data_IF_749709537500
#
_entry.id   IF_749709537500
#
_cell.length_a   1.000
_cell.length_b   1.000
_cell.length_c   1.000
_cell.angle_alpha   90.00
_cell.angle_beta   90.00
_cell.angle_gamma   90.00
#
_symmetry.space_group_name_H-M   'P 1'
#
loop_
_entity.id
_entity.type
_entity.pdbx_description
1 polymer ?
#
# COMPACT_ATOMS: atom_id res chain seq x y z
N UNK A 1 5.64 -53.91 6.55
CA UNK A 1 5.68 -51.98 5.84
C UNK A 1 5.30 -51.59 6.26
N UNK A 2 5.68 -50.52 6.71
CA UNK A 2 5.40 -48.77 6.82
C UNK A 2 6.64 -48.28 6.00
N UNK A 3 5.39 -47.46 5.02
CA UNK A 3 6.10 -46.78 4.58
C UNK A 3 5.89 -45.11 5.14
N UNK A 4 7.29 -44.38 5.51
CA UNK A 4 7.11 -43.16 5.56
C UNK A 4 6.58 -42.22 5.10
N UNK A 5 5.83 -41.73 5.41
CA UNK A 5 4.72 -40.12 5.04
C UNK A 5 5.83 -39.14 4.84
N UNK A 6 6.04 -38.81 3.55
CA UNK A 6 6.17 -37.40 3.50
C UNK A 6 6.05 -36.71 4.37
N UNK A 7 7.13 -36.33 5.27
CA UNK A 7 6.95 -34.91 6.14
C UNK A 7 7.27 -33.77 4.68
N UNK A 8 5.92 -33.21 4.64
CA UNK A 8 5.47 -32.22 3.98
C UNK A 8 6.22 -31.13 4.94
N UNK A 9 7.52 -30.92 4.58
CA UNK A 9 8.20 -29.41 5.62
C UNK A 9 7.49 -28.52 4.45
N UNK A 10 6.14 -28.21 5.86
CA UNK A 10 5.42 -26.95 5.50
C UNK A 10 6.24 -25.89 5.12
N UNK A 11 6.67 -25.00 4.10
CA UNK A 11 7.97 -24.08 3.67
C UNK A 11 8.01 -23.08 4.92
N UNK A 12 8.51 -22.86 5.85
CA UNK A 12 8.83 -22.38 7.00
C UNK A 12 7.90 -21.03 7.18
N UNK A 13 6.54 -20.38 7.19
CA UNK A 13 6.06 -19.20 7.52
C UNK A 13 7.25 -17.75 7.80
N UNK A 14 8.55 -17.94 7.96
CA UNK A 14 9.42 -17.08 7.85
C UNK A 14 7.89 -15.98 6.92
N UNK A 15 7.77 -14.56 7.88
CA UNK A 15 7.41 -13.75 6.90
C UNK A 15 9.04 -12.92 6.61
N UNK A 16 9.04 -13.45 5.08
CA UNK A 16 10.58 -12.61 4.73
C UNK A 16 9.85 -11.05 4.67
N UNK A 17 9.86 -10.25 4.56
CA UNK A 17 9.73 -9.03 4.26
C UNK A 17 10.25 -8.68 3.14
N UNK A 18 9.43 -8.20 2.15
CA UNK A 18 9.64 -7.70 0.78
C UNK A 18 10.59 -6.86 1.15
N UNK A 19 11.29 -6.15 0.27
CA UNK A 19 12.40 -4.89 0.18
C UNK A 19 11.26 -3.73 0.39
N UNK A 20 10.09 -3.92 -0.02
CA UNK A 20 9.19 -2.43 0.27
C UNK A 20 8.56 -2.72 1.50
N UNK A 21 8.14 -3.86 2.51
CA UNK A 21 7.92 -4.23 3.86
C UNK A 21 8.86 -4.07 4.77
N UNK A 22 10.29 -4.34 4.07
CA UNK A 22 11.66 -3.25 5.18
C UNK A 22 11.42 -2.35 5.20
N UNK A 23 11.34 -1.16 4.17
CA UNK A 23 11.76 0.27 4.14
C UNK A 23 10.44 0.98 5.01
N UNK A 24 9.03 0.18 4.53
CA UNK A 24 8.09 0.62 5.48
C UNK A 24 8.27 0.22 7.37
N UNK A 25 8.38 -1.10 7.61
CA UNK A 25 9.03 -1.46 9.07
C UNK A 25 10.12 -0.46 9.00
N UNK A 26 11.61 0.08 8.71
CA UNK A 26 12.32 0.75 8.87
C UNK A 26 11.99 2.27 9.18
N UNK A 27 10.91 2.85 8.82
CA UNK A 27 10.06 4.07 8.61
C UNK A 27 9.40 4.02 9.98
N UNK A 28 9.03 2.90 10.26
CA UNK A 28 7.60 2.90 10.97
C UNK A 28 8.65 2.94 12.58
N UNK A 29 9.88 2.40 12.94
CA UNK A 29 10.86 1.84 13.65
C UNK A 29 11.38 3.36 14.29
N UNK A 30 11.87 4.05 12.95
CA UNK A 30 12.66 5.33 13.23
C UNK A 30 10.93 6.57 13.50
N UNK A 31 9.65 6.49 13.65
CA UNK A 31 9.09 7.29 13.28
C UNK A 31 7.80 7.26 15.21
N UNK A 32 7.47 5.98 15.23
CA UNK A 32 6.96 5.60 16.45
C UNK A 32 7.71 5.19 17.82
N UNK A 33 7.19 5.90 18.72
CA UNK A 33 7.89 5.51 19.82
C UNK A 33 8.46 4.03 20.90
N UNK A 34 6.97 3.33 20.08
CA UNK A 34 7.18 1.70 20.42
C UNK A 34 7.41 0.43 19.46
N UNK A 35 9.12 0.96 19.56
CA UNK A 35 9.65 -0.18 17.76
C UNK A 35 9.57 -1.66 18.58
N UNK A 36 9.24 -1.95 19.38
CA UNK A 36 9.04 -3.14 19.80
C UNK A 36 7.49 -3.76 19.61
N UNK A 37 6.87 -3.01 19.60
CA UNK A 37 4.95 -3.33 18.73
C UNK A 37 5.03 -3.26 17.23
N UNK A 38 5.78 -2.95 17.00
CA UNK A 38 6.58 -3.05 15.04
C UNK A 38 6.99 -4.16 14.78
N UNK A 39 6.05 -5.10 14.98
CA UNK A 39 5.95 -6.64 14.32
C UNK A 39 5.61 -6.81 12.73
N UNK A 40 6.49 -7.46 12.41
CA UNK A 40 6.54 -8.43 10.79
C UNK A 40 5.00 -8.87 10.55
N UNK A 41 4.50 -8.82 11.34
CA UNK A 41 2.73 -9.42 11.54
C UNK A 41 1.91 -7.95 10.99
N UNK A 42 2.31 -6.71 12.08
CA UNK A 42 1.50 -5.76 11.76
C UNK A 42 2.25 -4.61 10.29
N UNK A 43 3.36 -5.30 10.10
CA UNK A 43 3.71 -4.10 8.99
C UNK A 43 3.38 -5.40 7.48
N UNK A 44 3.20 -7.03 7.34
CA UNK A 44 3.13 -7.27 6.36
C UNK A 44 1.13 -7.18 6.70
N UNK A 45 0.56 -7.12 7.87
CA UNK A 45 -0.98 -6.64 7.50
C UNK A 45 -1.30 -5.44 6.74
N UNK A 46 -0.42 -4.58 7.35
CA UNK A 46 -0.32 -2.85 6.73
C UNK A 46 -0.16 -2.51 5.36
N UNK A 47 0.93 -3.38 4.94
CA UNK A 47 1.56 -4.12 3.25
C UNK A 47 0.40 -4.45 2.49
N UNK A 48 -0.55 -5.51 2.52
CA UNK A 48 -1.62 -6.37 2.16
C UNK A 48 -2.98 -5.11 1.97
N UNK A 49 -3.32 -4.45 3.34
CA UNK A 49 -4.18 -3.67 3.21
C UNK A 49 -3.91 -2.43 1.99
N UNK A 50 -2.43 -1.69 1.54
CA UNK A 50 -1.83 -1.27 0.58
C UNK A 50 -2.38 -1.77 -0.35
N UNK A 51 -2.11 -2.63 -0.42
CA UNK A 51 -2.24 -3.59 -2.08
C UNK A 51 -3.62 -4.10 -2.16
N UNK A 52 -3.80 -4.25 -1.39
CA UNK A 52 -5.57 -4.41 -1.99
C UNK A 52 -6.20 -3.03 -2.47
N UNK A 53 -6.24 -2.26 -1.48
CA UNK A 53 -6.55 -0.71 -2.19
C UNK A 53 -6.04 -0.18 -2.91
N UNK A 54 -4.55 -0.32 -3.36
CA UNK A 54 -3.88 -0.11 -4.16
C UNK A 54 -4.15 -0.71 -5.87
N UNK A 55 -4.69 -2.33 -5.74
CA UNK A 55 -4.87 -3.18 -7.27
C UNK A 55 -5.19 -2.47 -7.62
N UNK A 56 -4.43 -2.74 -9.12
CA UNK A 56 -4.78 -2.97 -10.32
C UNK A 56 -4.60 -1.18 -11.08
N UNK A 57 -4.01 -0.50 -9.95
CA UNK A 57 -3.50 0.83 -10.23
C UNK A 57 -1.78 1.04 -10.16
N UNK A 58 -1.68 2.10 -10.86
CA UNK A 58 -0.05 2.32 -11.38
C UNK A 58 0.02 3.41 -10.28
N UNK A 59 0.43 3.11 -8.88
CA UNK A 59 0.58 3.98 -7.60
C UNK A 59 2.12 4.29 -7.48
N UNK A 60 2.66 5.64 -7.16
CA UNK A 60 4.03 5.50 -6.39
C UNK A 60 4.04 5.01 -5.34
N UNK A 61 5.58 5.00 -4.41
CA UNK A 61 5.77 3.94 -3.77
C UNK A 61 5.79 4.63 -2.60
N UNK A 62 5.76 6.03 -2.44
CA UNK A 62 5.75 6.97 -1.52
C UNK A 62 4.43 6.86 -1.19
N UNK A 63 2.90 7.28 -1.66
CA UNK A 63 1.62 6.85 -1.47
C UNK A 63 0.94 5.81 -1.21
N UNK A 64 2.10 4.74 -1.41
CA UNK A 64 1.69 3.26 -0.67
C UNK A 64 2.03 2.77 0.54
N UNK A 65 3.77 3.54 0.93
CA UNK A 65 4.06 3.83 1.95
C UNK A 65 3.54 4.60 2.74
N UNK A 66 2.90 5.67 2.41
CA UNK A 66 1.96 6.49 3.72
C UNK A 66 0.68 6.29 3.81
N UNK A 67 0.04 5.94 3.16
CA UNK A 67 -1.10 4.44 3.40
C UNK A 67 -1.20 3.81 4.09
N UNK A 68 0.14 2.79 4.01
CA UNK A 68 0.59 1.68 4.84
C UNK A 68 0.88 1.99 6.39
N UNK A 69 1.86 3.49 6.66
CA UNK A 69 2.09 3.64 7.57
C UNK A 69 0.93 3.94 8.78
N UNK A 70 0.02 4.87 7.86
CA UNK A 70 -1.46 4.94 8.50
C UNK A 70 -1.99 3.99 9.27
N UNK A 71 -1.97 2.79 8.16
CA UNK A 71 -2.48 1.49 8.43
C UNK A 71 -1.81 0.66 9.98
N UNK A 72 -0.21 0.99 10.17
CA UNK A 72 0.60 0.59 11.33
C UNK A 72 -0.53 1.29 12.42
N UNK A 73 -0.49 2.40 12.52
CA UNK A 73 -0.63 3.60 13.68
C UNK A 73 -1.80 3.26 13.93
N UNK A 74 -2.92 2.59 12.94
CA UNK A 74 -4.08 2.12 13.43
C UNK A 74 -4.12 0.55 13.84
N UNK A 75 -3.18 -0.10 13.53
CA UNK A 75 -3.54 -1.44 14.00
C UNK A 75 -2.63 -1.27 15.74
N UNK A 76 -1.70 -0.19 15.87
CA UNK A 76 -0.94 -0.30 17.03
C UNK A 76 -2.19 0.71 17.90
N UNK A 77 -3.17 0.88 17.96
CA UNK A 77 -3.99 1.96 18.85
C UNK A 77 -3.17 3.15 19.27
N UNK A 78 -2.51 4.02 17.83
CA UNK A 78 -1.89 5.01 17.88
C UNK A 78 -2.80 6.38 17.56
N UNK A 79 -3.28 6.83 18.26
CA UNK A 79 -4.07 8.22 18.13
C UNK A 79 -3.42 9.09 16.69
N UNK A 80 -4.55 8.93 15.45
CA UNK A 80 -3.74 9.77 14.83
C UNK A 80 -4.19 11.53 14.97
N UNK A 81 -2.68 12.31 14.74
CA UNK A 81 -3.74 13.37 14.50
C UNK A 81 -3.40 14.37 13.18
N UNK A 82 -3.54 15.44 13.23
CA UNK A 82 -3.91 16.00 12.11
C UNK A 82 -2.71 15.87 10.62
N UNK A 83 -1.58 15.85 11.27
CA UNK A 83 -0.59 15.36 10.28
C UNK A 83 -1.13 14.58 9.49
N UNK A 84 -1.30 13.26 10.37
CA UNK A 84 -1.54 11.86 10.08
C UNK A 84 -3.03 11.90 8.76
N UNK A 85 -3.83 12.48 9.48
CA UNK A 85 -5.65 13.01 8.47
C UNK A 85 -4.75 13.37 7.57
N UNK A 86 -4.05 14.28 7.38
CA UNK A 86 -3.99 14.98 5.96
C UNK A 86 -3.10 14.50 5.50
N UNK A 87 -1.99 13.42 5.81
CA UNK A 87 -0.93 12.37 5.03
C UNK A 87 -1.90 11.06 4.29
N UNK A 88 -2.93 10.58 5.40
CA UNK A 88 -4.16 9.71 4.62
C UNK A 88 -4.91 10.04 3.86
N UNK A 89 -5.21 11.42 3.61
CA UNK A 89 -6.05 12.08 2.43
C UNK A 89 -5.78 12.36 1.69
N UNK A 90 -4.36 12.49 1.11
CA UNK A 90 -3.29 12.81 0.51
C UNK A 90 -3.40 11.36 -0.45
N UNK A 91 -2.96 10.45 0.27
CA UNK A 91 -2.79 8.99 -0.32
C UNK A 91 -3.73 8.80 -1.13
N UNK A 92 -5.17 8.60 -0.30
CA UNK A 92 -6.26 8.47 -0.79
C UNK A 92 -6.89 8.87 -2.09
N UNK A 93 -6.64 9.93 -1.56
CA UNK A 93 -6.63 10.91 -2.85
C UNK A 93 -5.63 10.82 -4.25
N UNK A 94 -4.35 10.22 -4.02
CA UNK A 94 -3.74 9.62 -5.23
C UNK A 94 -3.93 8.27 -5.57
N UNK A 95 -4.37 7.94 -5.03
CA UNK A 95 -4.59 6.25 -5.15
C UNK A 95 -6.36 6.39 -5.82
N UNK A 96 -7.07 7.58 -6.15
CA UNK A 96 -8.32 7.55 -6.41
C UNK A 96 -8.13 8.31 -7.93
N UNK A 97 -7.45 8.74 -7.84
CA UNK A 97 -6.71 9.85 -9.46
C UNK A 97 -5.81 8.69 -10.19
N UNK A 98 -4.86 7.93 -9.47
CA UNK A 98 -4.05 6.99 -10.16
C UNK A 98 -4.40 6.20 -11.45
N UNK A 99 -3.91 5.89 -12.54
CA UNK A 99 -4.51 5.38 -13.42
C UNK A 99 -4.28 4.36 -13.48
N UNK A 100 -5.60 3.39 -14.13
CA UNK A 100 -5.57 2.41 -13.63
C UNK A 100 -4.92 1.18 -14.76
N UNK A 101 -4.51 -0.04 -14.52
CA UNK A 101 -3.82 -0.79 -14.74
C UNK A 101 -4.80 -1.81 -16.04
N UNK A 102 -5.00 -1.99 -17.25
CA UNK A 102 -5.49 -2.85 -17.81
C UNK A 102 -5.15 -4.14 -18.13
N UNK A 103 -5.98 -5.16 -18.13
CA UNK A 103 -5.98 -6.53 -18.47
C UNK A 103 -4.70 -6.80 -19.62
N UNK A 104 -4.25 -5.70 -20.50
CA UNK A 104 -3.14 -6.24 -21.41
C UNK A 104 -2.21 -5.35 -21.13
N UNK A 105 -1.65 -4.74 -19.89
CA UNK A 105 -0.97 -3.64 -19.35
C UNK A 105 -0.76 -2.22 -19.76
N UNK A 106 -1.67 -2.09 -20.90
CA UNK A 106 -2.01 -0.59 -21.20
C UNK A 106 -2.69 0.15 -19.81
N UNK A 107 -1.82 1.74 -20.10
CA UNK A 107 -2.07 2.61 -18.89
C UNK A 107 -3.80 3.00 -19.26
N UNK A 108 -4.59 2.98 -18.50
CA UNK A 108 -6.25 3.71 -18.91
C UNK A 108 -5.93 4.81 -18.49
N UNK A 109 -5.81 5.87 -18.95
CA UNK A 109 -5.47 7.04 -19.07
C UNK A 109 -7.50 7.95 -18.80
N UNK A 110 -7.50 8.61 -17.21
CA UNK A 110 -8.66 8.91 -17.00
C UNK A 110 -8.82 10.65 -18.02
N UNK A 111 -8.42 11.01 -18.78
CA UNK A 111 -8.18 11.87 -19.58
C UNK A 111 -9.60 12.77 -19.89
N UNK A 112 -10.22 13.06 -18.90
CA UNK A 112 -11.66 14.30 -19.19
C UNK A 112 -10.81 14.96 -20.26
N UNK A 113 -10.87 15.27 -21.49
CA UNK A 113 -10.65 15.99 -22.17
C UNK A 113 -11.77 16.99 -22.36
N UNK A 114 -12.33 18.06 -21.92
CA UNK A 114 -12.99 19.07 -22.01
C UNK A 114 -12.43 19.54 -23.11
N UNK A 115 -12.90 19.85 -24.54
CA UNK A 115 -12.85 20.52 -25.54
C UNK A 115 -13.62 21.36 -25.48
N UNK A 116 -13.34 22.79 -25.40
CA UNK A 116 -14.14 24.00 -25.18
C UNK A 116 -14.11 24.20 -26.80
N UNK A 117 -15.15 24.24 -27.81
CA UNK A 117 -15.15 24.70 -29.23
C UNK A 117 -15.15 26.03 -28.58
N UNK A 118 -14.08 26.63 -29.79
CA UNK A 118 -13.97 27.76 -29.79
C UNK A 118 -15.37 28.33 -30.87
N UNK A 119 -15.83 29.31 -30.70
CA UNK A 119 -17.12 29.89 -31.19
C UNK A 119 -16.50 30.97 -32.34
N UNK A 120 -15.68 30.50 -33.53
CA UNK A 120 -15.84 31.38 -34.61
C UNK A 120 -16.67 31.73 -35.01
N UNK A 121 -17.08 32.93 -35.02
CA UNK A 121 -17.97 33.99 -35.59
C UNK A 121 -17.67 34.42 -36.88
N UNK A 122 -17.70 33.91 -38.21
CA UNK A 122 -18.02 34.89 -38.86
C UNK A 122 -18.54 36.05 -38.98
#
# INVERSE_FOLDING_TARGET
MFKPTPLLLEKPRMLALTLRELALMQRAELNLGNPQEITREVVAKAAKDADDVCKNKQIADFIWEDFAFIRIKIYLKILLDEEDKMLLDNALKAIKEAPEILDDGEVGLKTKIRVRQRKDRF
#
